data_IF_693697278258
#
_entry.id   IF_693697278258
#
_cell.length_a   1.000
_cell.length_b   1.000
_cell.length_c   1.000
_cell.angle_alpha   90.00
_cell.angle_beta   90.00
_cell.angle_gamma   90.00
#
_symmetry.space_group_name_H-M   'P 1'
#
loop_
_entity.id
_entity.type
_entity.pdbx_description
1 polymer ?
#
# COMPACT_ATOMS: atom_id res chain seq x y z
N UNK A 1 -16.65 7.87 -8.31
CA UNK A 1 -16.92 6.23 -8.67
C UNK A 1 -15.79 5.69 -9.35
N UNK A 2 -14.41 5.32 -9.64
CA UNK A 2 -14.10 4.52 -10.79
C UNK A 2 -13.75 3.62 -11.02
N UNK A 3 -13.56 2.48 -11.12
CA UNK A 3 -13.26 0.73 -11.05
C UNK A 3 -12.08 1.51 -12.10
N UNK A 4 -12.29 1.87 -13.05
CA UNK A 4 -11.34 1.38 -13.78
C UNK A 4 -9.79 1.96 -12.99
N UNK A 5 -9.83 3.46 -12.24
CA UNK A 5 -8.67 4.05 -11.66
C UNK A 5 -8.63 2.86 -10.53
N UNK A 6 -9.25 2.12 -9.97
CA UNK A 6 -9.35 1.08 -8.75
C UNK A 6 -8.21 0.12 -9.83
N UNK A 7 -8.95 -0.60 -10.51
CA UNK A 7 -8.20 -1.62 -11.30
C UNK A 7 -6.46 -1.14 -11.92
N UNK A 8 -6.01 -0.25 -12.35
CA UNK A 8 -5.36 0.81 -12.48
C UNK A 8 -3.92 0.26 -11.06
N UNK A 9 -4.77 1.06 -10.49
CA UNK A 9 -3.76 1.32 -8.87
C UNK A 9 -3.61 -0.34 -8.73
N UNK A 10 -4.15 -1.22 -9.05
CA UNK A 10 -4.30 -2.51 -8.33
C UNK A 10 -3.23 -3.15 -9.08
N UNK A 11 -3.44 -2.80 -10.32
CA UNK A 11 -2.14 -3.69 -11.30
C UNK A 11 -0.53 -2.73 -11.27
N UNK A 12 -0.66 -1.33 -10.87
CA UNK A 12 0.41 -0.64 -9.91
C UNK A 12 0.70 -1.44 -8.92
N UNK A 13 -0.18 -1.84 -7.69
CA UNK A 13 0.46 -2.08 -6.46
C UNK A 13 1.09 -3.36 -6.46
N UNK A 14 0.23 -4.63 -7.48
CA UNK A 14 0.59 -5.60 -7.64
C UNK A 14 1.71 -6.40 -8.36
N UNK A 15 2.25 -5.43 -9.74
CA UNK A 15 3.50 -4.92 -9.60
C UNK A 15 4.53 -4.98 -8.69
N UNK A 16 4.35 -3.65 -8.34
CA UNK A 16 5.28 -3.41 -7.42
C UNK A 16 5.61 -4.16 -5.78
N UNK A 17 4.37 -4.69 -5.64
CA UNK A 17 4.68 -5.72 -4.70
C UNK A 17 5.69 -7.12 -5.04
N UNK A 18 4.71 -7.56 -6.42
CA UNK A 18 5.76 -8.43 -6.96
C UNK A 18 7.81 -8.31 -7.07
N UNK A 19 7.42 -7.18 -7.48
CA UNK A 19 8.88 -6.93 -7.83
C UNK A 19 9.32 -7.12 -6.56
N UNK A 20 9.08 -6.21 -5.84
CA UNK A 20 9.42 -5.66 -4.50
C UNK A 20 10.05 -7.33 -3.30
N UNK A 21 9.18 -8.50 -3.42
CA UNK A 21 9.38 -9.63 -3.25
C UNK A 21 10.90 -10.11 -3.88
N UNK A 22 11.07 -9.74 -5.12
CA UNK A 22 12.03 -10.60 -5.49
C UNK A 22 13.63 -10.23 -5.17
N UNK A 23 13.93 -9.04 -4.72
CA UNK A 23 14.47 -8.56 -3.61
C UNK A 23 15.02 -8.89 -1.90
N UNK A 24 14.07 -9.99 -2.06
CA UNK A 24 14.16 -10.77 -0.68
C UNK A 24 14.82 -12.32 -0.69
N UNK A 25 14.96 -12.57 -2.20
CA UNK A 25 15.60 -13.76 -2.39
C UNK A 25 16.80 -14.42 -2.59
N UNK A 26 17.57 -12.88 -3.08
CA UNK A 26 18.73 -12.63 -4.06
C UNK A 26 19.59 -11.30 -3.15
N UNK A 27 21.07 -11.33 -3.16
CA UNK A 27 21.42 -10.06 -2.87
C UNK A 27 21.09 -8.98 -3.08
N UNK A 28 20.85 -8.13 -2.81
CA UNK A 28 19.62 -7.02 -3.92
C UNK A 28 20.42 -6.00 -4.48
N UNK A 29 21.43 -5.76 -3.59
CA UNK A 29 22.58 -4.55 -4.21
C UNK A 29 23.27 -4.43 -5.41
N UNK A 30 23.64 -5.56 -6.05
CA UNK A 30 24.49 -5.67 -7.23
C UNK A 30 23.03 -5.08 -8.38
N UNK A 31 22.29 -5.71 -8.06
CA UNK A 31 21.07 -5.84 -8.82
C UNK A 31 20.00 -4.57 -9.13
N UNK A 32 19.87 -3.75 -8.11
CA UNK A 32 19.78 -2.29 -8.08
C UNK A 32 20.51 -1.71 -8.37
N UNK A 33 22.01 -1.62 -8.24
CA UNK A 33 22.51 -0.72 -8.80
C UNK A 33 22.80 -0.77 -10.19
N UNK A 34 22.49 -1.59 -11.11
CA UNK A 34 22.33 -2.18 -12.31
C UNK A 34 21.26 -2.27 -13.33
N UNK A 35 20.44 -2.02 -12.17
CA UNK A 35 18.79 -1.87 -12.30
C UNK A 35 19.03 -3.15 -13.31
N UNK A 36 19.13 -4.32 -12.81
CA UNK A 36 18.60 -5.81 -13.14
C UNK A 36 17.61 -6.52 -13.30
N UNK A 37 16.41 -6.60 -13.83
CA UNK A 37 15.46 -7.13 -13.89
C UNK A 37 15.56 -8.63 -12.92
N UNK A 38 15.01 -8.78 -11.92
CA UNK A 38 14.96 -10.36 -11.75
C UNK A 38 14.09 -11.38 -12.43
N UNK A 39 14.99 -12.42 -12.56
CA UNK A 39 14.18 -13.24 -13.56
C UNK A 39 13.36 -14.41 -12.77
N UNK A 40 11.92 -15.12 -14.10
CA UNK A 40 11.22 -15.64 -13.58
C UNK A 40 10.13 -14.87 -13.23
N UNK A 41 9.24 -15.73 -12.97
CA UNK A 41 7.29 -15.09 -12.76
C UNK A 41 7.62 -14.55 -11.04
N UNK A 42 7.77 -13.50 -11.29
CA UNK A 42 7.10 -12.67 -9.63
C UNK A 42 5.98 -12.75 -9.31
N UNK A 43 5.58 -13.57 -8.03
CA UNK A 43 5.08 -13.78 -7.32
C UNK A 43 4.55 -12.43 -6.12
N UNK A 44 3.51 -12.24 -6.13
CA UNK A 44 3.15 -11.45 -5.45
C UNK A 44 2.52 -11.45 -3.77
N UNK A 45 2.56 -11.02 -2.19
CA UNK A 45 2.11 -11.26 -1.66
C UNK A 45 0.75 -11.08 -0.68
N UNK A 46 0.89 -11.36 0.53
CA UNK A 46 0.17 -10.61 1.00
C UNK A 46 -0.78 -8.76 0.59
N UNK A 47 0.24 -7.95 0.18
CA UNK A 47 -0.17 -6.69 0.32
C UNK A 47 -1.55 -6.79 -1.41
N UNK A 48 -1.09 -7.15 -2.37
CA UNK A 48 -1.80 -7.94 -3.15
C UNK A 48 -2.93 -8.54 -2.84
N UNK A 49 -2.72 -9.60 -2.26
CA UNK A 49 -3.93 -10.72 -1.89
C UNK A 49 -4.84 -9.53 -1.36
N UNK A 50 -4.58 -9.03 -0.34
CA UNK A 50 -6.01 -8.24 0.31
C UNK A 50 -6.31 -7.03 -0.18
N UNK A 51 -5.38 -6.40 -1.17
CA UNK A 51 -5.65 -5.51 -2.13
C UNK A 51 -6.97 -5.81 -3.09
N UNK A 52 -7.05 -7.27 -3.82
CA UNK A 52 -7.80 -7.94 -4.08
C UNK A 52 -9.34 -7.85 -3.86
N UNK A 53 -9.40 -8.52 -2.62
CA UNK A 53 -10.14 -8.88 -1.64
C UNK A 53 -10.96 -7.03 -1.54
N UNK A 54 -10.18 -6.02 -1.19
CA UNK A 54 -10.59 -5.22 -1.03
C UNK A 54 -11.52 -4.27 -2.00
N UNK A 55 -10.84 -4.72 -3.59
CA UNK A 55 -11.51 -4.28 -4.87
C UNK A 55 -12.49 -4.98 -5.39
N UNK A 56 -13.00 -6.42 -4.74
CA UNK A 56 -14.37 -6.99 -4.40
C UNK A 56 -15.50 -6.46 -3.96
N UNK A 57 -14.90 -5.83 -2.42
CA UNK A 57 -15.59 -5.20 -1.57
C UNK A 57 -15.97 -3.63 -2.29
N UNK A 58 -15.51 -3.33 -2.45
CA UNK A 58 -15.75 -1.90 -3.74
C UNK A 58 -16.59 -1.63 -4.80
N UNK A 59 -16.29 -3.09 -5.43
CA UNK A 59 -17.12 -3.41 -6.61
C UNK A 59 -18.29 -3.72 -6.50
N UNK A 60 -18.60 -4.98 -5.21
CA UNK A 60 -19.73 -5.44 -4.81
C UNK A 60 -20.66 -4.56 -4.05
N UNK A 61 -19.96 -3.60 -3.21
CA UNK A 61 -21.01 -2.59 -2.03
C UNK A 61 -20.72 -1.13 -2.26
N UNK A 62 -19.73 -0.63 -3.55
CA UNK A 62 -19.71 0.90 -3.78
C UNK A 62 -18.81 1.60 -2.25
N UNK A 63 -19.03 0.78 -1.76
CA UNK A 63 -17.99 1.50 -0.35
C UNK A 63 -17.39 0.21 0.57
N UNK A 64 -17.09 0.70 1.47
CA UNK A 64 -16.60 -0.38 2.40
C UNK A 64 -17.69 -0.83 3.59
N UNK A 65 -17.85 -2.13 3.17
CA UNK A 65 -18.67 -3.05 4.40
C UNK A 65 -17.65 -3.84 4.92
N UNK A 66 -17.57 -3.38 6.52
CA UNK A 66 -16.38 -3.80 7.36
C UNK A 66 -16.52 -5.42 7.79
N UNK A 67 -17.89 -5.95 7.58
CA UNK A 67 -18.13 -7.16 8.32
C UNK A 67 -17.55 -7.56 7.32
N UNK A 68 -17.77 -7.78 5.73
CA UNK A 68 -18.08 -8.05 4.44
C UNK A 68 -16.68 -8.32 4.09
N UNK A 69 -15.80 -7.32 4.15
CA UNK A 69 -14.50 -6.94 4.05
C UNK A 69 -13.62 -8.06 4.79
N UNK A 70 -13.87 -8.30 6.41
CA UNK A 70 -13.09 -8.65 7.05
C UNK A 70 -12.92 -10.50 6.80
N UNK A 71 -14.47 -10.84 6.74
CA UNK A 71 -14.92 -12.30 6.02
C UNK A 71 -14.43 -12.15 5.39
N UNK A 72 -14.14 -11.17 4.11
CA UNK A 72 -13.10 -11.93 2.96
C UNK A 72 -11.58 -11.80 3.16
N UNK A 73 -11.27 -11.23 3.74
CA UNK A 73 -9.63 -11.50 4.32
C UNK A 73 -9.75 -12.72 4.67
N UNK A 74 -10.39 -12.87 5.44
CA UNK A 74 -9.79 -14.41 6.24
C UNK A 74 -10.70 -15.41 5.37
N UNK A 75 -11.66 -15.67 4.68
CA UNK A 75 -12.06 -16.83 3.84
C UNK A 75 -10.87 -17.12 3.08
N UNK A 76 -10.12 -15.63 2.38
CA UNK A 76 -9.30 -15.87 1.40
C UNK A 76 -7.25 -16.15 1.48
N UNK A 77 -7.95 -15.38 2.86
CA UNK A 77 -6.05 -16.04 3.63
C UNK A 77 -6.46 -17.68 3.86
N UNK A 78 -7.73 -18.04 4.30
CA UNK A 78 -7.37 -19.96 5.03
C UNK A 78 -7.48 -20.51 3.79
N UNK A 79 -8.19 -19.96 2.54
CA UNK A 79 -7.94 -20.84 1.52
C UNK A 79 -6.80 -21.12 0.70
N UNK A 80 -6.06 -19.77 0.62
CA UNK A 80 -4.80 -19.14 -0.69
C UNK A 80 -3.78 -19.85 0.33
N UNK A 81 -3.60 -19.69 1.18
CA UNK A 81 -2.43 -20.34 2.32
C UNK A 81 -1.29 -19.17 1.80
N UNK A 82 -1.45 -17.99 0.99
CA UNK A 82 -0.41 -17.21 0.29
C UNK A 82 0.10 -16.27 1.91
N UNK A 83 1.64 -16.65 1.54
CA UNK A 83 3.01 -16.61 2.31
C UNK A 83 2.65 -14.60 2.66
N UNK A 84 3.31 -14.17 3.57
CA UNK A 84 3.38 -12.70 3.85
C UNK A 84 3.04 -12.02 5.23
N UNK A 85 1.80 -12.67 5.04
CA UNK A 85 0.82 -12.32 6.78
C UNK A 85 1.58 -11.98 7.63
N UNK A 86 1.59 -11.20 7.92
CA UNK A 86 2.43 -10.75 9.58
C UNK A 86 1.63 -11.90 10.79
N UNK A 87 2.30 -12.13 11.94
CA UNK A 87 1.73 -12.93 12.91
C UNK A 87 0.30 -12.52 13.49
N UNK A 88 0.47 -11.37 13.62
CA UNK A 88 -0.78 -10.76 14.14
C UNK A 88 -2.18 -10.93 13.15
N UNK A 89 -1.63 -10.69 11.84
CA UNK A 89 -2.89 -10.77 11.33
C UNK A 89 -3.44 -11.66 10.70
N UNK A 90 -2.71 -13.01 10.49
CA UNK A 90 -2.61 -14.05 10.35
C UNK A 90 -3.20 -14.68 11.81
N UNK A 91 -3.11 -14.46 12.99
CA UNK A 91 -3.63 -14.97 14.11
C UNK A 91 -5.24 -14.24 14.37
N UNK A 92 -5.45 -12.79 13.84
CA UNK A 92 -6.91 -12.57 13.58
C UNK A 92 -7.70 -12.99 12.76
N UNK A 93 -7.37 -12.89 11.39
CA UNK A 93 -7.94 -13.55 10.36
C UNK A 93 -8.37 -15.15 10.34
N UNK A 94 -7.56 -15.73 11.28
CA UNK A 94 -7.90 -17.19 11.80
C UNK A 94 -8.80 -17.16 12.61
N UNK A 95 -9.01 -16.55 13.36
CA UNK A 95 -10.35 -16.01 14.96
C UNK A 95 -11.76 -15.82 14.12
N UNK A 96 -11.15 -15.15 13.28
CA UNK A 96 -12.83 -14.40 12.11
C UNK A 96 -13.24 -15.57 11.55
N UNK A 97 -12.45 -16.40 11.20
CA UNK A 97 -12.30 -17.69 10.44
C UNK A 97 -13.34 -18.56 10.95
N UNK A 98 -12.88 -18.20 12.21
CA UNK A 98 -13.64 -19.65 13.32
C UNK A 98 -14.96 -18.72 14.08
N UNK A 99 -14.98 -17.58 13.47
CA UNK A 99 -16.61 -17.07 13.96
C UNK A 99 -16.28 -16.15 14.85
N UNK A 100 -15.49 -15.48 15.17
CA UNK A 100 -14.99 -14.79 16.35
C UNK A 100 -15.76 -12.91 16.06
N UNK A 101 -15.72 -12.36 16.72
CA UNK A 101 -16.34 -11.02 16.65
C UNK A 101 -14.97 -9.82 16.21
N UNK A 102 -14.58 -9.80 14.59
CA UNK A 102 -13.41 -9.04 14.85
C UNK A 102 -13.19 -7.93 15.78
N UNK A 103 -14.43 -6.69 15.48
CA UNK A 103 -14.73 -5.82 16.85
C UNK A 103 -13.90 -6.03 17.92
N UNK A 104 -14.21 -7.10 18.42
CA UNK A 104 -13.80 -7.56 20.19
C UNK A 104 -12.20 -7.95 19.90
N UNK A 105 -11.91 -9.09 19.22
CA UNK A 105 -10.66 -9.23 19.25
C UNK A 105 -9.52 -8.26 18.30
N UNK A 106 -10.24 -7.51 17.44
CA UNK A 106 -8.87 -6.27 17.27
C UNK A 106 -7.77 -5.26 17.52
N UNK A 107 -8.36 -5.05 18.93
CA UNK A 107 -8.29 -4.52 20.17
C UNK A 107 -7.46 -5.18 21.01
N UNK A 108 -7.84 -6.58 20.98
CA UNK A 108 -6.69 -7.93 22.42
C UNK A 108 -6.01 -8.54 22.06
N UNK A 109 -5.81 -8.94 20.33
CA UNK A 109 -4.62 -9.79 20.13
C UNK A 109 -3.95 -8.62 20.27
N UNK A 110 -3.31 -7.17 20.08
CA UNK A 110 -2.63 -6.18 20.13
C UNK A 110 -3.25 -5.07 20.91
N UNK A 111 -2.48 -5.11 21.90
CA UNK A 111 -3.56 -4.33 23.06
C UNK A 111 -3.50 -2.68 21.99
N UNK A 112 -4.70 -2.40 22.05
CA UNK A 112 -4.66 -0.67 21.45
C UNK A 112 -4.72 -1.28 19.75
N UNK A 113 -4.69 -2.22 19.12
CA UNK A 113 -4.38 -2.40 17.84
C UNK A 113 -3.49 -2.78 16.90
N UNK A 114 -3.11 -2.88 15.89
CA UNK A 114 -2.31 -3.14 15.45
C UNK A 114 -1.80 -1.83 14.56
N UNK A 115 -0.53 -1.44 14.66
CA UNK A 115 0.19 -0.01 14.73
C UNK A 115 0.64 -0.62 12.77
N UNK A 116 0.66 -1.44 12.37
CA UNK A 116 1.37 -2.07 11.11
C UNK A 116 1.23 -1.02 10.07
N UNK A 117 2.03 -1.21 9.21
CA UNK A 117 1.36 -0.89 7.96
C UNK A 117 0.90 -1.53 6.97
N UNK A 118 0.36 -2.43 7.12
CA UNK A 118 -0.54 -3.52 6.37
C UNK A 118 -2.02 -3.07 5.98
N UNK A 119 -2.28 -1.74 6.57
CA UNK A 119 -3.63 -1.29 6.20
C UNK A 119 -3.05 -0.20 5.24
N UNK A 120 -2.05 0.10 5.21
CA UNK A 120 -1.78 0.74 4.19
C UNK A 120 -1.31 0.20 2.64
N UNK A 121 -0.57 -0.73 3.12
CA UNK A 121 0.01 -2.08 1.65
C UNK A 121 -1.01 -1.54 0.63
N UNK A 122 -2.61 -1.85 0.93
CA UNK A 122 -3.51 -3.08 0.15
C UNK A 122 -4.46 -1.50 -0.10
N UNK A 123 -4.78 -0.17 -0.08
CA UNK A 123 -5.18 0.83 0.03
C UNK A 123 -5.35 1.73 -0.95
N UNK A 124 -4.03 2.01 -2.07
CA UNK A 124 -4.15 2.55 -3.01
C UNK A 124 -5.45 2.38 -4.43
N UNK A 125 -5.86 1.31 -4.75
CA UNK A 125 -6.94 1.12 -5.24
C UNK A 125 -8.27 1.87 -4.67
N UNK A 126 -8.65 1.33 -3.33
CA UNK A 126 -9.90 2.44 -2.98
C UNK A 126 -9.62 3.67 -2.71
N UNK A 127 -8.43 4.47 -2.73
CA UNK A 127 -8.30 6.09 -3.18
C UNK A 127 -8.13 6.29 -4.13
N UNK A 128 -8.23 5.57 -5.39
CA UNK A 128 -8.54 5.63 -6.90
C UNK A 128 -9.92 5.52 -7.00
N UNK A 129 -10.77 4.69 -6.33
CA UNK A 129 -11.76 4.11 -6.41
C UNK A 129 -12.79 5.58 -6.39
N UNK A 130 -12.55 6.15 -5.02
CA UNK A 130 -12.98 7.43 -4.41
C UNK A 130 -12.28 8.90 -4.96
N UNK A 131 -11.28 8.86 -5.95
CA UNK A 131 -10.51 10.04 -6.13
C UNK A 131 -11.28 11.68 -6.29
N UNK A 132 -12.84 11.20 -6.64
CA UNK A 132 -13.72 12.57 -7.08
C UNK A 132 -13.69 13.34 -5.82
N UNK A 133 -13.85 12.42 -4.73
CA UNK A 133 -14.07 12.86 -3.07
C UNK A 133 -13.19 12.30 -1.89
N UNK A 134 -12.11 13.37 -1.71
CA UNK A 134 -11.09 13.36 -0.84
C UNK A 134 -11.69 12.76 0.40
N UNK A 135 -12.74 13.48 1.08
CA UNK A 135 -13.42 13.25 2.32
C UNK A 135 -13.88 12.54 2.33
N UNK A 136 -14.27 11.24 1.29
CA UNK A 136 -14.77 10.13 1.27
C UNK A 136 -14.03 8.60 1.62
N UNK A 137 -12.71 9.41 0.44
CA UNK A 137 -11.59 8.52 0.87
C UNK A 137 -11.29 8.40 2.05
N UNK A 138 -10.74 9.72 2.77
CA UNK A 138 -10.54 9.58 4.43
C UNK A 138 -11.16 8.42 5.44
N UNK A 139 -12.21 8.87 4.67
CA UNK A 139 -13.88 8.36 5.72
C UNK A 139 -13.51 6.44 5.55
N UNK A 140 -13.52 6.30 4.14
CA UNK A 140 -13.47 4.39 3.75
C UNK A 140 -12.28 3.78 4.13
N UNK A 141 -11.34 4.62 3.40
CA UNK A 141 -10.00 4.18 4.35
C UNK A 141 -9.53 4.01 5.63
N UNK A 142 -10.36 4.64 6.18
CA UNK A 142 -10.24 4.51 7.85
C UNK A 142 -10.98 3.39 7.91
N UNK A 143 -12.52 3.27 7.79
CA UNK A 143 -13.20 2.17 7.73
C UNK A 143 -12.32 0.56 7.34
N UNK A 144 -11.61 0.83 5.94
CA UNK A 144 -11.12 -0.70 5.60
C UNK A 144 -9.51 -0.83 6.51
N UNK A 145 -8.99 0.11 7.40
CA UNK A 145 -7.66 0.09 8.10
C UNK A 145 -8.47 -0.88 9.57
N UNK A 146 -9.94 0.08 10.43
CA UNK A 146 -10.47 -0.42 11.22
C UNK A 146 -10.56 -2.30 11.57
N UNK A 147 -10.68 -2.63 10.18
CA UNK A 147 -11.06 -4.18 10.35
C UNK A 147 -10.28 -5.00 10.76
N UNK A 148 -8.33 -4.21 10.63
CA UNK A 148 -7.21 -5.05 11.35
C UNK A 148 -5.97 -4.07 11.99
N UNK A 149 -6.45 -3.16 11.55
CA UNK A 149 -5.16 -2.10 12.54
C UNK A 149 -6.30 -1.36 13.02
N UNK A 150 -6.62 -1.24 14.04
CA UNK A 150 -7.34 -0.33 15.00
C UNK A 150 -6.50 0.47 15.81
N UNK A 151 -5.63 0.77 15.68
CA UNK A 151 -4.22 1.55 16.37
C UNK A 151 -4.34 2.96 15.56
N UNK A 152 -4.50 4.34 15.85
CA UNK A 152 -4.40 5.62 14.86
C UNK A 152 -3.34 5.86 14.07
N UNK A 153 -2.36 5.01 14.42
CA UNK A 153 -1.28 5.21 13.84
C UNK A 153 -1.88 4.07 12.30
N UNK A 154 -1.88 3.04 12.38
CA UNK A 154 -2.18 2.07 11.34
C UNK A 154 -3.60 2.58 10.29
N UNK A 155 -4.51 3.05 10.89
CA UNK A 155 -5.01 4.32 9.87
C UNK A 155 -4.92 5.49 9.55
N UNK A 156 -3.83 6.21 10.05
CA UNK A 156 -3.33 7.44 9.70
C UNK A 156 -2.04 6.84 8.53
N UNK A 157 -1.60 5.60 8.58
CA UNK A 157 -0.99 5.05 7.11
C UNK A 157 -1.87 4.85 5.84
N UNK A 158 -3.35 4.06 6.38
CA UNK A 158 -3.88 4.11 5.38
C UNK A 158 -4.36 5.01 4.46
N UNK A 159 -5.08 5.92 5.31
CA UNK A 159 -5.44 7.48 4.72
C UNK A 159 -4.64 8.47 3.89
N UNK A 160 -3.30 8.15 4.55
CA UNK A 160 -2.17 8.99 4.17
C UNK A 160 -1.86 8.52 2.10
N UNK A 161 -2.19 7.16 2.27
CA UNK A 161 -1.63 6.17 0.99
C UNK A 161 -3.03 6.15 0.14
N UNK A 162 -4.22 6.21 0.77
CA UNK A 162 -5.45 6.43 -0.27
C UNK A 162 -5.64 7.89 -0.94
N UNK A 163 -5.21 8.58 0.12
CA UNK A 163 -5.17 10.00 -0.08
C UNK A 163 -4.21 10.78 -1.21
N UNK A 164 -2.75 9.84 -1.05
CA UNK A 164 -2.23 10.19 -2.02
C UNK A 164 -2.59 9.09 -3.53
N UNK A 165 -2.92 8.02 -3.13
CA UNK A 165 -3.20 7.34 -4.92
C UNK A 165 -4.41 8.37 -5.45
N UNK A 166 -5.47 8.87 -4.33
CA UNK A 166 -6.79 9.81 -5.07
C UNK A 166 -6.07 10.94 -5.57
N UNK A 167 -5.15 12.04 -5.14
CA UNK A 167 -4.40 12.86 -5.24
C UNK A 167 -4.14 12.26 -6.96
N UNK A 168 -3.40 11.36 -7.16
CA UNK A 168 -2.18 10.72 -8.11
C UNK A 168 -3.48 10.94 -9.48
N UNK A 169 -4.75 10.28 -9.22
CA UNK A 169 -5.58 9.93 -9.92
C UNK A 169 -6.55 11.37 -10.86
N UNK A 170 -6.20 12.48 -10.56
CA UNK A 170 -7.17 13.57 -10.51
C UNK A 170 -6.04 14.21 -11.88
N UNK A 171 -6.14 15.04 -12.72
CA UNK A 171 -5.87 15.33 -13.96
C UNK A 171 -5.04 16.64 -14.06
N UNK A 172 -5.00 17.36 -12.91
CA UNK A 172 -3.93 18.81 -12.10
C UNK A 172 -3.30 18.18 -11.10
N UNK A 173 -2.82 16.82 -10.81
CA UNK A 173 -1.83 16.14 -9.64
C UNK A 173 -0.78 16.95 -9.19
N UNK A 174 -0.88 17.18 -7.86
CA UNK A 174 0.24 18.25 -7.44
C UNK A 174 1.67 17.15 -7.70
N UNK A 175 2.81 18.07 -7.83
CA UNK A 175 3.96 16.79 -7.33
C UNK A 175 4.72 17.22 -6.46
N UNK A 176 6.07 17.07 -6.01
CA UNK A 176 6.97 17.06 -5.47
C UNK A 176 6.33 17.27 -3.98
N UNK A 177 6.70 18.85 -3.54
CA UNK A 177 6.32 18.76 -2.06
C UNK A 177 4.83 19.19 -2.09
N UNK A 178 4.32 20.29 -2.94
CA UNK A 178 2.84 20.50 -3.08
C UNK A 178 2.21 18.99 -3.48
N UNK A 179 2.80 17.98 -3.54
CA UNK A 179 1.82 16.47 -3.11
C UNK A 179 1.92 16.14 -1.45
N UNK A 180 2.88 16.37 -1.14
CA UNK A 180 3.23 15.51 0.24
C UNK A 180 2.29 16.57 1.06
N UNK A 181 2.63 17.69 0.95
CA UNK A 181 1.55 18.92 1.70
C UNK A 181 0.01 18.37 1.71
N UNK A 182 -0.32 18.31 0.31
CA UNK A 182 -1.68 17.61 0.10
C UNK A 182 -2.04 16.47 0.47
N UNK A 183 -1.20 15.40 1.09
CA UNK A 183 -1.53 14.58 1.29
C UNK A 183 -1.43 14.71 3.18
N UNK A 184 -0.89 15.27 3.42
CA UNK A 184 -0.54 15.56 4.94
C UNK A 184 -1.68 16.25 5.59
N UNK A 185 -2.69 17.13 4.71
CA UNK A 185 -3.84 17.74 5.36
C UNK A 185 -5.14 16.77 5.98
N UNK A 186 -4.89 15.71 4.92
CA UNK A 186 -5.86 14.79 5.36
C UNK A 186 -5.90 13.91 6.59
N UNK A 187 -4.28 13.42 7.11
CA UNK A 187 -3.84 12.82 7.61
C UNK A 187 -3.86 12.37 9.48
N UNK A 188 -4.71 12.01 9.82
CA UNK A 188 -5.18 11.91 11.34
C UNK A 188 -3.39 12.60 12.39
N UNK A 189 -3.56 13.18 13.34
CA UNK A 189 -2.62 13.72 14.25
C UNK A 189 -2.22 12.45 14.83
N UNK A 190 -0.58 12.66 14.34
CA UNK A 190 0.22 11.06 15.08
C UNK A 190 1.84 10.90 14.31
N UNK A 191 2.37 9.88 14.56
CA UNK A 191 3.88 9.77 14.12
C UNK A 191 3.59 9.85 12.60
N UNK A 192 2.96 9.59 11.75
CA UNK A 192 2.97 9.00 10.60
C UNK A 192 2.86 10.48 9.87
N UNK A 193 1.79 10.80 10.44
CA UNK A 193 1.92 12.48 9.93
C UNK A 193 2.95 13.34 10.26
N UNK A 194 3.74 13.32 11.15
CA UNK A 194 4.57 13.80 11.77
C UNK A 194 6.18 13.21 10.63
N UNK A 195 6.26 12.45 10.20
CA UNK A 195 6.89 11.95 9.38
C UNK A 195 7.20 12.14 8.13
N UNK A 196 5.54 12.46 7.46
CA UNK A 196 5.08 12.97 6.46
C UNK A 196 5.07 14.60 6.40
N UNK A 197 5.40 15.44 7.30
CA UNK A 197 5.68 16.70 7.57
C UNK A 197 7.16 16.64 7.32
N UNK A 198 8.20 15.74 7.91
CA UNK A 198 9.49 16.12 7.96
C UNK A 198 9.75 15.55 6.29
N UNK A 199 9.53 14.82 5.68
CA UNK A 199 9.85 14.34 4.19
C UNK A 199 9.34 16.02 3.25
N UNK A 200 8.88 16.90 3.49
CA UNK A 200 8.83 18.36 2.47
C UNK A 200 10.00 18.77 2.62
N UNK A 201 11.04 18.69 3.68
CA UNK A 201 12.32 19.27 3.90
C UNK A 201 13.09 18.25 3.00
N UNK A 202 12.76 17.43 2.66
CA UNK A 202 13.82 16.06 2.15
C UNK A 202 14.36 16.32 -0.10
N UNK A 203 14.73 17.31 -0.29
CA UNK A 203 14.92 17.17 -1.71
C UNK A 203 14.64 15.94 -2.58
N UNK A 204 14.20 15.76 -4.23
CA UNK A 204 14.75 15.06 -4.15
C UNK A 204 15.95 14.35 -5.02
N UNK A 205 16.56 14.59 -5.07
CA UNK A 205 18.17 14.54 -5.49
C UNK A 205 18.56 13.84 -3.89
N UNK A 206 18.32 13.73 -2.70
CA UNK A 206 18.79 13.02 -1.58
C UNK A 206 18.93 11.63 -1.67
N UNK A 207 20.29 11.45 -1.42
CA UNK A 207 20.30 10.08 -1.22
C UNK A 207 20.14 9.16 -0.36
N UNK A 208 19.56 7.90 -0.66
CA UNK A 208 18.36 7.19 -0.17
C UNK A 208 18.48 7.22 1.17
N UNK A 209 19.84 6.55 1.41
CA UNK A 209 20.11 6.23 2.65
C UNK A 209 19.74 7.47 3.78
N UNK A 210 20.28 8.39 3.65
CA UNK A 210 19.85 9.42 4.28
C UNK A 210 17.91 10.21 4.18
N UNK A 211 17.10 9.20 3.19
CA UNK A 211 16.07 9.51 3.22
C UNK A 211 15.78 8.57 4.10
N UNK A 212 16.12 7.28 4.17
CA UNK A 212 15.78 6.02 4.74
C UNK A 212 16.11 6.18 6.21
N UNK A 213 16.90 6.95 6.89
CA UNK A 213 17.55 7.46 8.52
C UNK A 213 16.39 8.47 8.59
N UNK A 214 15.90 8.97 8.30
CA UNK A 214 14.97 10.05 8.14
C UNK A 214 13.29 9.68 8.60
N UNK A 215 13.12 9.12 7.67
CA UNK A 215 11.70 8.53 7.18
C UNK A 215 11.45 7.09 7.43
N UNK A 216 12.31 6.48 7.11
CA UNK A 216 12.26 5.38 7.81
C UNK A 216 11.89 4.43 6.58
N UNK A 217 11.65 2.86 6.21
CA UNK A 217 12.04 2.12 5.08
C UNK A 217 10.97 0.79 5.20
N UNK A 218 10.45 0.66 6.29
CA UNK A 218 9.21 -0.08 6.82
C UNK A 218 9.89 -1.54 7.50
N UNK A 219 11.47 -0.87 7.57
CA UNK A 219 11.96 -2.09 8.32
C UNK A 219 11.26 -2.84 9.82
N UNK A 220 11.00 -1.56 10.63
CA UNK A 220 9.97 -1.74 11.86
C UNK A 220 8.64 -2.12 11.43
N UNK A 221 8.41 -2.45 10.38
CA UNK A 221 6.71 -2.99 9.72
C UNK A 221 5.57 -1.95 10.97
N UNK A 222 5.80 -0.71 10.41
CA UNK A 222 5.29 0.03 11.23
C UNK A 222 4.00 1.13 10.20
N UNK A 223 3.54 1.88 10.31
CA UNK A 223 2.93 3.41 8.92
C UNK A 223 4.32 3.58 9.67
N UNK A 224 4.44 4.39 10.45
CA UNK A 224 5.11 5.67 10.65
C UNK A 224 6.69 5.35 10.45
N UNK A 225 7.00 4.32 10.14
CA UNK A 225 8.59 3.78 9.35
C UNK A 225 8.11 3.70 7.78
N UNK A 226 6.77 3.48 7.26
CA UNK A 226 6.92 3.39 6.01
C UNK A 226 6.38 4.30 5.29
N UNK A 227 5.31 4.50 5.67
CA UNK A 227 4.57 5.59 5.43
C UNK A 227 5.13 6.80 4.51
N UNK A 228 5.90 7.84 5.44
CA UNK A 228 6.47 9.29 5.38
C UNK A 228 7.74 9.04 3.84
N UNK A 229 8.16 7.10 3.70
CA UNK A 229 9.05 7.18 3.05
C UNK A 229 7.96 6.91 1.51
N UNK A 230 7.31 6.25 1.62
CA UNK A 230 6.38 5.70 0.42
C UNK A 230 5.99 7.54 -0.43
N UNK A 231 5.53 8.18 0.70
CA UNK A 231 4.81 9.27 0.12
C UNK A 231 6.18 10.14 -0.46
N UNK A 232 6.99 10.10 0.30
CA UNK A 232 8.15 10.96 -0.76
C UNK A 232 8.64 10.50 -1.88
N UNK A 233 8.66 8.87 -1.86
CA UNK A 233 9.20 8.54 -3.16
C UNK A 233 8.00 9.08 -4.13
N UNK A 234 6.90 8.58 -4.01
CA UNK A 234 6.20 8.44 -5.14
C UNK A 234 5.35 9.97 -5.57
N UNK A 235 5.90 11.22 -4.61
CA UNK A 235 5.93 12.78 -4.43
C UNK A 235 7.00 13.37 -5.61
N UNK A 236 7.78 12.70 -5.91
CA UNK A 236 9.22 12.87 -6.57
C UNK A 236 8.96 11.92 -7.64
N UNK A 237 8.25 11.07 -8.18
CA UNK A 237 8.51 10.02 -9.33
C UNK A 237 7.15 9.82 -9.91
N UNK A 238 6.14 10.70 -9.50
CA UNK A 238 4.54 10.37 -10.45
C UNK A 238 4.18 10.48 -11.60
N UNK A 239 5.40 10.80 -12.34
CA UNK A 239 5.23 10.55 -14.19
C UNK A 239 6.18 9.13 -14.28
N UNK A 240 6.68 8.79 -13.77
CA UNK A 240 7.60 7.72 -13.80
C UNK A 240 7.71 6.49 -12.94
N UNK A 241 6.40 5.10 -13.07
CA UNK A 241 6.63 3.91 -12.38
C UNK A 241 7.72 3.18 -12.55
N UNK A 242 8.20 3.09 -13.46
CA UNK A 242 9.39 2.45 -13.76
C UNK A 242 10.53 3.12 -12.11
N UNK A 243 10.81 4.50 -12.55
CA UNK A 243 11.73 4.93 -11.53
C UNK A 243 11.12 5.13 -10.24
N UNK A 244 10.16 5.17 -10.52
CA UNK A 244 9.54 5.31 -8.74
C UNK A 244 9.81 3.99 -8.20
N UNK A 245 9.80 2.65 -8.38
CA UNK A 245 10.00 1.86 -7.95
C UNK A 245 11.28 0.97 -7.75
N UNK A 246 12.49 1.70 -8.72
CA UNK A 246 14.21 1.68 -9.01
C UNK A 246 14.26 2.37 -7.61
N UNK A 247 13.58 3.56 -7.31
CA UNK A 247 14.21 4.39 -6.42
C UNK A 247 13.79 4.02 -5.21
N UNK A 248 12.28 3.80 -4.89
CA UNK A 248 11.83 3.08 -3.42
C UNK A 248 12.50 1.89 -3.14
N UNK A 249 12.73 0.71 -4.45
CA UNK A 249 13.63 -0.47 -3.39
C UNK A 249 15.27 -0.52 -3.06
N UNK A 250 15.34 1.07 -4.03
CA UNK A 250 16.50 1.15 -3.25
C UNK A 250 16.95 1.71 -1.71
N UNK A 251 16.21 1.63 -1.46
CA UNK A 251 15.71 2.55 0.19
C UNK A 251 15.80 0.79 1.11
N UNK A 252 15.61 -0.60 0.28
CA UNK A 252 15.60 -1.61 1.12
C UNK A 252 14.46 -2.01 1.89
N UNK A 253 14.64 -2.27 3.44
CA UNK A 253 13.50 -2.50 4.14
C UNK A 253 12.40 -3.66 3.86
N UNK A 254 10.69 -2.96 4.13
CA UNK A 254 9.89 -3.43 3.48
C UNK A 254 9.74 -3.59 2.22
N UNK A 255 10.45 -4.24 1.20
CA UNK A 255 10.32 -3.89 0.05
C UNK A 255 9.16 -4.06 -0.89
N UNK A 256 8.84 -5.35 -0.53
CA UNK A 256 7.23 -5.50 -1.58
C UNK A 256 6.46 -4.24 -0.85
N UNK A 257 6.21 -4.28 0.87
CA UNK A 257 5.28 -3.49 0.93
C UNK A 257 5.44 -2.09 0.35
N UNK A 258 6.55 -1.21 0.41
CA UNK A 258 6.90 0.13 0.08
C UNK A 258 6.81 0.08 -1.55
N UNK A 259 6.75 -0.77 -1.91
CA UNK A 259 6.84 -0.91 -4.15
C UNK A 259 5.66 -1.14 -4.03
N UNK A 260 4.67 -1.95 -3.29
CA UNK A 260 3.64 -1.77 -3.53
C UNK A 260 2.64 -0.74 -2.93
N UNK A 261 2.52 -0.30 -2.29
CA UNK A 261 2.19 1.55 -1.65
C UNK A 261 2.11 2.29 -2.96
N UNK A 262 3.88 2.63 -3.56
CA UNK A 262 4.02 3.52 -4.72
C UNK A 262 4.04 3.01 -5.59
N UNK A 263 3.75 2.28 -6.02
CA UNK A 263 3.40 1.04 -6.89
C UNK A 263 1.86 1.81 -7.74
N UNK A 264 1.11 1.44 -6.50
CA UNK A 264 -0.44 1.79 -6.88
C UNK A 264 -0.69 2.80 -6.58
N UNK A 265 0.68 4.42 -6.01
CA UNK A 265 -0.04 5.34 -6.36
C UNK A 265 0.71 5.98 -7.68
N UNK A 266 1.66 5.64 -7.74
CA UNK A 266 1.97 6.38 -9.02
C UNK A 266 1.56 5.80 -10.75
N UNK A 267 1.04 4.62 -10.98
CA UNK A 267 0.06 3.68 -11.94
C UNK A 267 -0.77 4.65 -12.78
N UNK A 268 -1.37 5.51 -11.45
CA UNK A 268 -2.52 6.49 -11.79
C UNK A 268 -2.16 7.88 -12.40
N UNK A 269 -1.43 8.05 -12.41
CA UNK A 269 -0.28 9.45 -12.93
C UNK A 269 0.96 9.10 -13.99
N UNK A 270 1.38 8.03 -13.92
CA UNK A 270 2.40 7.80 -14.97
C UNK A 270 1.78 7.18 -16.19
N UNK A 271 2.62 7.40 -17.71
CA UNK A 271 1.99 7.06 -18.79
C UNK A 271 1.55 5.74 -18.84
N UNK A 272 2.30 4.93 -18.76
CA UNK A 272 1.73 3.18 -18.52
C UNK A 272 2.90 2.63 -17.32
N UNK A 273 2.46 1.60 -16.91
CA UNK A 273 3.18 0.81 -16.30
C UNK A 273 3.87 -0.47 -17.05
N UNK A 274 5.46 -0.69 -17.32
CA UNK A 274 5.67 -1.34 -18.05
C UNK A 274 5.56 -3.01 -18.28
N UNK A 275 5.05 -2.74 -19.77
CA UNK A 275 3.92 -4.04 -19.67
C UNK A 275 4.98 -5.51 -19.89
N UNK A 276 6.30 -5.62 -19.59
CA UNK A 276 7.17 -6.65 -19.40
C UNK A 276 7.08 -7.05 -18.11
N UNK A 277 6.78 -6.04 -17.14
CA UNK A 277 6.95 -6.38 -15.57
C UNK A 277 5.48 -6.50 -15.29
N UNK A 278 4.74 -6.19 -15.97
CA UNK A 278 2.90 -7.23 -15.91
C UNK A 278 3.49 -8.37 -16.56
N UNK A 279 3.58 -8.71 -17.87
CA UNK A 279 4.29 -10.27 -17.80
C UNK A 279 5.01 -11.38 -16.99
N UNK A 280 5.93 -10.22 -15.97
CA UNK A 280 6.39 -11.05 -15.12
C UNK A 280 5.96 -11.19 -13.96
N UNK A 281 5.06 -10.05 -13.35
CA UNK A 281 3.95 -10.50 -12.41
C UNK A 281 2.89 -11.57 -12.07
N UNK A 282 3.04 -12.59 -11.69
CA UNK A 282 2.16 -13.63 -11.67
C UNK A 282 0.62 -12.91 -11.91
N UNK A 283 -0.49 -13.71 -12.69
CA UNK A 283 -1.88 -13.46 -12.93
C UNK A 283 -2.33 -13.36 -11.51
N UNK A 284 -3.48 -12.70 -11.41
CA UNK A 284 -4.79 -12.53 -10.80
C UNK A 284 -5.21 -14.12 -10.54
N UNK A 285 -5.65 -14.62 -9.14
CA UNK A 285 -7.10 -15.81 -9.73
C UNK A 285 -7.90 -15.87 -10.63
N UNK A 286 -7.91 -16.70 -10.94
CA UNK A 286 -8.92 -16.69 -12.22
C UNK A 286 -10.45 -16.50 -11.52
N UNK A 287 -10.74 -17.03 -9.99
CA UNK A 287 -11.92 -16.13 -9.50
C UNK A 287 -12.05 -15.22 -9.13
N UNK A 288 -11.18 -14.08 -9.32
CA UNK A 288 -11.44 -12.97 -9.29
C UNK A 288 -12.33 -11.90 -9.65
N UNK A 289 -13.64 -11.46 -8.81
CA UNK A 289 -14.57 -10.96 -9.15
C UNK A 289 -14.49 -9.51 -9.71
N UNK A 290 -14.43 -8.98 -10.40
CA UNK A 290 -14.98 -7.53 -11.01
C UNK A 290 -15.34 -7.37 -12.01
#
# INVERSE_FOLDING_TARGET
MNLQNALLSLDGLSVGDAFGERFFVQNPIPLIQKRILPEGIWKWTDDTHMALSLVEILTKFGKIDQDALIRQFSRRFIHDGRLGYGRGAALLLERVFSGENWAEINTTILKGGSYGNGAAMRVPPLGAFFADDLERVVSEASLSAEVTHAHPEGIAGAVAIAVAAALAAQPDYPTGIDFIKSVHRYVPDGLTKDGILRSVEIPAETEIESVVELLGNGTAISAQDTVPFCVWCAAHHLDNYEEALWKTISGLGDRDTTCAMVGGIVALSAKTIPQDWLTHREPFPGDFMV
#
